data_IF_505732589663
#
_entry.id   IF_505732589663
#
_cell.length_a   1.000
_cell.length_b   1.000
_cell.length_c   1.000
_cell.angle_alpha   90.00
_cell.angle_beta   90.00
_cell.angle_gamma   90.00
#
_symmetry.space_group_name_H-M   'P 1'
#
loop_
_entity.id
_entity.type
_entity.pdbx_description
1 polymer ?
#
# COMPACT_ATOMS: atom_id res chain seq x y z
N UNK A 1 11.20 -15.30 7.40
CA UNK A 1 11.72 -13.90 8.46
C UNK A 1 11.01 -13.22 9.45
N UNK A 2 9.72 -12.68 9.69
CA UNK A 2 9.20 -12.10 10.15
C UNK A 2 8.99 -13.24 11.69
N UNK A 3 8.50 -13.64 11.71
CA UNK A 3 8.44 -14.91 12.57
C UNK A 3 9.30 -15.37 13.39
N UNK A 4 10.56 -15.58 12.71
CA UNK A 4 11.71 -15.45 13.28
C UNK A 4 12.45 -14.00 14.13
N UNK A 5 12.16 -12.99 13.29
CA UNK A 5 13.09 -11.55 14.09
C UNK A 5 11.78 -11.24 15.17
N UNK A 6 10.26 -12.15 15.26
CA UNK A 6 9.51 -11.43 16.45
C UNK A 6 10.08 -12.41 17.81
N UNK A 7 10.20 -13.65 17.18
CA UNK A 7 10.83 -14.41 18.28
C UNK A 7 12.02 -13.90 18.90
N UNK A 8 12.95 -13.18 18.23
CA UNK A 8 14.69 -13.13 18.63
C UNK A 8 13.98 -11.48 19.33
N UNK A 9 13.31 -10.65 19.17
CA UNK A 9 13.05 -9.46 20.03
C UNK A 9 11.81 -10.00 20.80
N UNK A 10 11.22 -10.80 21.30
CA UNK A 10 10.22 -11.18 22.32
C UNK A 10 11.55 -11.76 23.28
N UNK A 11 12.44 -12.58 23.02
CA UNK A 11 13.22 -12.96 23.90
C UNK A 11 14.19 -11.88 24.37
N UNK A 12 14.59 -11.20 23.06
CA UNK A 12 15.38 -10.13 23.73
C UNK A 12 15.13 -9.29 24.83
N UNK A 13 13.90 -8.65 24.27
CA UNK A 13 13.24 -7.31 25.36
C UNK A 13 12.45 -8.37 26.92
N UNK A 14 12.50 -9.80 27.02
CA UNK A 14 12.53 -10.24 27.92
C UNK A 14 13.44 -10.55 28.86
N UNK A 15 14.73 -10.70 27.98
CA UNK A 15 16.08 -10.83 28.80
C UNK A 15 16.33 -9.64 29.46
N UNK A 16 16.13 -8.66 28.55
CA UNK A 16 16.76 -6.97 28.58
C UNK A 16 15.49 -6.74 30.26
N UNK A 17 14.21 -6.95 30.60
CA UNK A 17 13.27 -6.53 31.23
C UNK A 17 13.88 -7.45 32.49
N UNK A 18 13.82 -8.61 32.39
CA UNK A 18 14.77 -9.39 33.38
C UNK A 18 16.22 -8.68 34.35
N UNK A 19 16.96 -9.00 33.13
CA UNK A 19 17.88 -8.41 33.77
C UNK A 19 17.99 -7.00 34.06
N UNK A 20 17.59 -6.00 33.90
CA UNK A 20 17.08 -4.33 34.47
C UNK A 20 16.39 -4.67 35.67
N UNK A 21 15.03 -5.80 35.79
CA UNK A 21 15.18 -5.74 36.93
C UNK A 21 16.03 -6.73 37.95
N UNK A 22 16.91 -7.19 37.82
CA UNK A 22 18.00 -7.72 38.88
C UNK A 22 19.50 -6.74 39.11
N UNK A 23 19.28 -5.69 38.02
CA UNK A 23 20.47 -5.38 38.27
C UNK A 23 20.12 -3.47 39.14
N UNK A 24 18.74 -3.20 38.79
CA UNK A 24 18.61 -1.92 39.72
C UNK A 24 17.33 -2.82 40.81
N UNK A 25 17.71 -3.52 42.12
CA UNK A 25 16.76 -3.74 42.99
C UNK A 25 16.57 -2.79 43.70
N UNK A 26 15.46 -1.88 43.95
CA UNK A 26 14.97 -1.38 44.59
C UNK A 26 15.21 -1.70 45.74
N UNK A 27 15.71 -1.58 46.98
CA UNK A 27 15.65 -2.10 48.58
C UNK A 27 14.42 -1.94 49.55
N UNK A 28 13.30 -0.82 48.79
CA UNK A 28 12.15 -0.64 49.38
C UNK A 28 10.81 -1.35 48.53
N UNK A 29 11.43 -2.03 46.95
CA UNK A 29 10.51 -3.37 46.51
C UNK A 29 10.79 -4.73 46.94
N UNK A 30 11.59 -5.01 47.42
CA UNK A 30 12.01 -6.23 47.93
C UNK A 30 11.55 -6.91 48.76
N UNK A 31 10.81 -6.33 49.97
CA UNK A 31 9.84 -6.66 51.07
C UNK A 31 8.14 -7.06 50.48
N UNK A 32 7.91 -6.38 49.36
CA UNK A 32 6.48 -6.83 48.88
C UNK A 32 6.68 -7.07 47.83
N UNK A 33 7.59 -7.50 47.21
CA UNK A 33 7.78 -8.37 45.55
C UNK A 33 8.44 -9.74 45.81
N UNK A 34 7.43 -10.44 45.59
CA UNK A 34 7.57 -12.34 46.22
C UNK A 34 8.46 -12.45 44.05
N UNK A 35 10.16 -12.63 44.12
CA UNK A 35 10.45 -12.85 43.20
C UNK A 35 10.43 -13.68 42.23
N UNK A 36 9.10 -14.77 42.35
CA UNK A 36 8.35 -15.74 42.08
C UNK A 36 7.17 -14.89 40.75
N UNK A 37 7.21 -13.63 40.74
CA UNK A 37 6.14 -12.61 40.17
C UNK A 37 7.02 -12.09 39.07
N UNK A 38 8.53 -11.57 39.15
CA UNK A 38 9.14 -11.27 37.97
C UNK A 38 9.24 -11.98 36.55
N UNK A 39 8.82 -13.05 36.73
CA UNK A 39 9.08 -13.56 35.15
C UNK A 39 7.43 -13.21 34.47
N UNK A 40 6.67 -13.48 35.44
CA UNK A 40 5.34 -12.99 35.01
C UNK A 40 5.09 -12.12 34.29
N UNK A 41 5.87 -10.48 35.19
CA UNK A 41 5.86 -9.14 34.51
C UNK A 41 6.51 -9.39 33.56
N UNK A 42 7.67 -9.33 33.35
CA UNK A 42 8.71 -9.33 32.14
C UNK A 42 8.16 -9.86 30.99
N UNK A 43 7.24 -11.19 31.44
CA UNK A 43 6.15 -11.66 30.08
C UNK A 43 5.07 -10.95 29.52
N UNK A 44 4.36 -10.20 30.86
CA UNK A 44 3.47 -9.16 30.71
C UNK A 44 4.07 -8.01 29.80
N UNK A 45 5.04 -7.63 29.77
CA UNK A 45 5.62 -6.21 29.60
C UNK A 45 6.09 -6.73 27.64
N UNK A 46 6.77 -7.78 27.98
CA UNK A 46 6.91 -8.45 26.65
C UNK A 46 5.65 -8.31 25.49
N UNK A 47 4.78 -8.67 25.75
CA UNK A 47 4.05 -9.11 25.03
C UNK A 47 3.34 -8.09 24.82
N UNK A 48 3.13 -6.87 25.96
CA UNK A 48 2.49 -5.59 25.66
C UNK A 48 3.03 -4.26 24.25
N UNK A 49 4.85 -4.93 24.56
CA UNK A 49 5.37 -3.98 23.61
C UNK A 49 5.40 -5.22 22.09
N UNK A 50 4.98 -5.97 22.17
CA UNK A 50 5.12 -7.08 20.93
C UNK A 50 3.69 -6.55 20.46
N UNK A 51 2.73 -6.62 21.04
CA UNK A 51 1.14 -6.00 20.35
C UNK A 51 0.82 -4.61 19.84
N UNK A 52 1.94 -3.83 20.38
CA UNK A 52 2.09 -2.17 20.77
C UNK A 52 2.50 -2.12 19.35
N UNK A 53 3.95 -2.73 18.87
CA UNK A 53 4.82 -3.08 17.72
C UNK A 53 3.94 -3.37 16.17
N UNK A 54 3.17 -4.61 16.45
CA UNK A 54 1.95 -5.07 15.67
C UNK A 54 1.31 -4.13 15.48
N UNK A 55 0.19 -3.64 16.07
CA UNK A 55 -0.43 -2.54 15.60
C UNK A 55 -0.14 -1.54 15.03
N UNK A 56 1.22 -0.53 14.95
CA UNK A 56 1.81 0.25 14.54
C UNK A 56 2.91 -0.07 13.33
N UNK A 57 2.34 -1.24 12.93
CA UNK A 57 2.85 -1.97 11.89
C UNK A 57 4.28 -2.03 11.54
N UNK A 58 5.02 -2.16 12.56
CA UNK A 58 6.78 -2.47 12.78
C UNK A 58 7.32 -3.64 11.95
N UNK A 59 6.31 -4.20 12.16
CA UNK A 59 6.67 -6.06 11.77
C UNK A 59 6.61 -6.11 10.15
N UNK A 60 5.98 -5.26 9.46
CA UNK A 60 5.69 -5.05 7.66
C UNK A 60 6.83 -4.61 7.19
N UNK A 61 7.44 -5.34 6.84
CA UNK A 61 9.24 -5.16 6.20
C UNK A 61 8.36 -4.05 5.09
N UNK A 62 7.26 -4.30 4.48
CA UNK A 62 6.85 -3.85 3.43
C UNK A 62 6.62 -2.32 3.69
N UNK A 63 6.58 -1.91 4.50
CA UNK A 63 5.91 -0.44 5.31
C UNK A 63 7.55 0.19 5.64
N UNK A 64 7.66 -0.45 6.80
CA UNK A 64 9.40 0.06 7.31
C UNK A 64 10.53 -0.39 6.60
N UNK A 65 11.16 0.25 5.61
CA UNK A 65 12.08 -0.14 4.44
C UNK A 65 13.66 0.01 4.88
N UNK A 66 13.88 1.35 5.96
CA UNK A 66 14.78 1.72 6.69
C UNK A 66 15.04 2.33 7.65
N UNK A 67 15.97 2.54 8.21
CA UNK A 67 16.65 2.88 9.82
C UNK A 67 15.42 4.57 9.88
N UNK A 68 15.92 5.53 9.78
CA UNK A 68 14.97 6.58 9.39
C UNK A 68 13.70 6.37 9.26
N UNK A 69 13.02 5.66 8.46
CA UNK A 69 11.65 5.19 8.72
C UNK A 69 11.16 4.77 10.13
N UNK A 70 12.03 3.55 10.62
CA UNK A 70 11.74 3.31 11.74
C UNK A 70 11.83 4.16 13.36
N UNK A 71 12.83 5.08 12.93
CA UNK A 71 13.24 5.88 13.69
C UNK A 71 11.82 7.06 14.54
N UNK A 72 11.47 7.31 13.07
CA UNK A 72 10.47 8.18 12.96
C UNK A 72 8.95 7.94 13.54
N UNK A 73 8.95 6.51 13.63
CA UNK A 73 7.32 5.60 14.16
C UNK A 73 8.03 5.25 15.50
N UNK A 74 8.80 4.83 16.23
CA UNK A 74 9.65 4.36 17.18
C UNK A 74 8.90 5.54 18.78
N UNK A 75 8.77 6.91 18.40
CA UNK A 75 8.22 7.35 19.34
C UNK A 75 7.10 7.02 19.93
N UNK A 76 6.13 7.44 18.71
CA UNK A 76 4.49 6.73 19.02
C UNK A 76 4.68 5.56 19.18
N UNK A 77 5.22 4.32 19.15
CA UNK A 77 4.87 3.13 19.59
C UNK A 77 5.54 2.84 20.94
N UNK A 78 6.39 3.30 21.06
CA UNK A 78 7.18 3.22 22.17
C UNK A 78 5.94 3.68 23.47
N UNK A 79 5.52 5.21 22.67
CA UNK A 79 4.42 5.43 24.07
C UNK A 79 3.20 4.97 24.11
N UNK A 80 2.98 4.17 23.31
CA UNK A 80 1.79 3.88 23.40
C UNK A 80 2.16 2.50 24.09
N UNK A 81 3.08 1.69 24.09
CA UNK A 81 3.15 0.69 24.81
C UNK A 81 3.50 0.60 26.22
N UNK A 82 3.71 1.87 26.83
CA UNK A 82 4.28 2.45 27.69
C UNK A 82 2.30 2.94 28.65
N UNK A 83 1.75 3.53 28.15
CA UNK A 83 0.65 3.97 28.67
C UNK A 83 0.19 1.81 28.69
N UNK A 84 0.10 1.01 27.45
CA UNK A 84 -0.53 0.20 27.61
C UNK A 84 -0.15 -0.90 28.89
N UNK A 85 1.27 -1.05 28.92
CA UNK A 85 1.88 -1.74 29.72
C UNK A 85 1.52 -1.19 31.36
N UNK A 86 1.76 0.17 31.31
CA UNK A 86 1.12 0.84 32.66
C UNK A 86 -0.07 0.59 33.16
N UNK A 87 -1.24 0.99 32.28
CA UNK A 87 -2.54 0.20 32.95
C UNK A 87 -2.52 -1.22 33.30
N UNK A 88 -2.32 -2.29 32.16
CA UNK A 88 -2.45 -3.38 32.37
C UNK A 88 -1.95 -3.80 33.75
N UNK A 89 -0.47 -3.53 34.25
CA UNK A 89 0.30 -3.63 35.33
C UNK A 89 -0.52 -2.76 36.73
N UNK A 90 -0.71 -2.02 36.28
CA UNK A 90 -2.38 -0.82 37.50
C UNK A 90 -3.18 -1.90 37.59
N UNK A 91 -3.77 -2.70 36.40
CA UNK A 91 -5.07 -3.06 37.04
C UNK A 91 -4.85 -5.18 37.72
N UNK A 92 -3.54 -5.53 37.75
CA UNK A 92 -3.10 -6.63 38.03
C UNK A 92 -2.56 -6.61 39.36
N UNK A 93 -1.84 -5.20 39.47
CA UNK A 93 -1.20 -5.21 41.13
C UNK A 93 -1.24 -3.96 41.46
N UNK A 94 -2.37 -3.56 42.31
CA UNK A 94 -3.25 -2.21 42.30
C UNK A 94 -2.66 -1.80 43.44
N UNK A 95 -1.56 -2.45 44.37
CA UNK A 95 -1.08 -2.55 45.80
C UNK A 95 0.23 -2.23 45.41
N UNK A 96 1.12 -2.28 44.58
CA UNK A 96 2.25 -2.92 43.95
C UNK A 96 2.90 -0.84 44.02
N UNK A 97 3.69 -0.39 44.63
CA UNK A 97 4.02 0.84 44.04
C UNK A 97 5.56 0.50 43.44
N UNK A 98 5.30 1.16 42.23
CA UNK A 98 6.19 1.01 41.26
C UNK A 98 7.31 2.33 41.36
N UNK A 99 8.64 2.02 41.88
CA UNK A 99 9.54 3.04 41.10
C UNK A 99 9.66 3.29 39.81
N UNK A 100 9.37 4.66 39.69
CA UNK A 100 9.71 5.14 38.37
C UNK A 100 10.96 4.87 37.21
N UNK A 101 12.36 4.32 38.17
CA UNK A 101 13.48 4.37 37.91
C UNK A 101 13.83 3.03 37.41
N UNK A 102 13.36 1.85 37.79
CA UNK A 102 13.10 0.45 37.15
C UNK A 102 12.70 0.40 35.97
N UNK A 103 11.65 1.03 35.87
CA UNK A 103 10.75 0.79 34.93
C UNK A 103 11.43 1.73 33.86
N UNK A 104 11.70 2.92 33.98
CA UNK A 104 12.41 3.30 32.82
C UNK A 104 13.64 2.87 32.24
N UNK A 105 14.77 2.00 33.21
CA UNK A 105 15.35 1.64 33.30
C UNK A 105 15.32 0.30 31.78
N UNK A 106 14.23 -0.47 32.41
CA UNK A 106 13.53 -1.84 31.91
C UNK A 106 13.58 -1.03 30.03
N UNK A 107 12.71 0.12 30.04
CA UNK A 107 12.36 0.40 28.83
C UNK A 107 13.06 1.16 27.70
N UNK A 108 14.43 1.79 28.69
CA UNK A 108 15.71 2.37 27.97
C UNK A 108 16.12 1.36 27.13
N UNK A 109 16.50 0.03 28.41
CA UNK A 109 17.45 -1.26 27.76
C UNK A 109 16.44 -1.75 26.59
N UNK A 110 15.33 -1.88 26.97
CA UNK A 110 14.47 -2.44 25.38
C UNK A 110 14.47 -1.83 24.30
N UNK A 111 14.95 -0.44 24.27
CA UNK A 111 14.45 0.06 23.15
C UNK A 111 16.08 0.38 22.68
N UNK A 112 17.26 0.75 23.68
CA UNK A 112 18.66 0.18 22.86
C UNK A 112 19.09 -1.00 22.07
N UNK A 113 18.46 -2.29 22.21
CA UNK A 113 18.50 -3.59 22.03
C UNK A 113 17.53 -3.50 20.43
N UNK A 114 16.43 -3.58 20.88
CA UNK A 114 15.58 -3.13 19.78
C UNK A 114 16.61 -2.83 18.71
N UNK A 115 16.98 -1.24 18.87
CA UNK A 115 17.11 -0.52 17.92
C UNK A 115 18.68 -1.65 17.31
N UNK A 116 19.48 -1.99 18.03
CA UNK A 116 20.42 -2.99 17.55
C UNK A 116 20.13 -4.15 16.88
N UNK A 117 19.08 -5.05 17.12
CA UNK A 117 18.52 -5.64 16.39
C UNK A 117 18.21 -5.37 14.93
N UNK A 118 17.53 -3.69 15.33
CA UNK A 118 17.05 -3.86 13.73
C UNK A 118 18.51 -2.95 13.04
N UNK A 119 19.10 -2.63 13.35
CA UNK A 119 20.35 -2.10 12.62
C UNK A 119 20.78 -3.27 12.03
N UNK A 120 20.78 -4.34 12.76
CA UNK A 120 21.93 -5.39 12.58
C UNK A 120 20.84 -5.67 11.30
N UNK A 121 19.66 -6.11 11.43
CA UNK A 121 18.45 -6.76 10.23
C UNK A 121 18.73 -5.93 9.20
N UNK A 122 18.52 -4.59 9.32
CA UNK A 122 18.39 -3.91 8.09
C UNK A 122 19.97 -4.02 7.32
N UNK A 123 21.12 -3.80 7.85
CA UNK A 123 22.34 -3.99 7.55
C UNK A 123 22.52 -5.41 6.94
N UNK A 124 22.25 -6.83 7.41
CA UNK A 124 21.94 -7.82 6.95
C UNK A 124 21.32 -7.77 5.88
N UNK A 125 19.97 -7.37 5.73
CA UNK A 125 19.61 -7.34 4.45
C UNK A 125 19.75 -6.42 3.45
N UNK A 126 20.59 -5.41 3.97
CA UNK A 126 21.29 -4.86 2.46
C UNK A 126 22.87 -5.41 2.28
N UNK A 127 23.05 -6.76 3.41
CA UNK A 127 24.23 -7.25 2.46
C UNK A 127 23.95 -8.02 1.36
N UNK A 128 25.17 -8.41 0.90
CA UNK A 128 24.69 -9.16 -0.57
C UNK A 128 24.27 -10.60 -0.23
N UNK A 129 24.50 -10.85 0.88
CA UNK A 129 23.77 -12.40 1.25
C UNK A 129 22.45 -12.75 0.79
N UNK A 130 21.31 -11.78 0.96
CA UNK A 130 20.16 -11.41 0.97
C UNK A 130 19.38 -11.03 -0.68
N UNK A 131 19.96 -11.19 -1.49
CA UNK A 131 19.75 -10.11 -2.57
C UNK A 131 19.06 -11.78 -3.37
N UNK A 132 17.65 -11.55 -3.62
CA UNK A 132 16.66 -12.68 -4.49
C UNK A 132 17.70 -12.18 -5.86
N UNK A 133 17.54 -13.60 -6.14
CA UNK A 133 18.50 -14.22 -7.44
C UNK A 133 17.75 -14.33 -8.19
N UNK A 134 17.16 -13.65 -9.32
CA UNK A 134 16.21 -13.47 -10.19
C UNK A 134 15.83 -14.17 -11.22
N UNK A 135 15.85 -14.85 -11.73
CA UNK A 135 15.74 -15.79 -13.44
C UNK A 135 14.27 -14.94 -14.19
N UNK A 136 14.68 -14.38 -15.23
CA UNK A 136 13.26 -14.32 -16.16
C UNK A 136 13.44 -14.95 -16.93
N UNK A 137 12.02 -15.73 -17.30
CA UNK A 137 12.10 -16.36 -18.75
C UNK A 137 11.25 -15.56 -19.89
N UNK A 138 11.45 -15.35 -20.74
CA UNK A 138 11.05 -13.85 -21.92
C UNK A 138 11.70 -13.40 -22.08
N UNK A 139 12.31 -12.76 -23.26
CA UNK A 139 12.62 -11.48 -23.95
C UNK A 139 11.87 -10.51 -24.26
N UNK A 140 10.92 -10.09 -23.50
CA UNK A 140 9.71 -9.73 -23.81
C UNK A 140 9.76 -7.75 -23.28
N UNK A 141 9.13 -6.93 -24.08
CA UNK A 141 8.87 -5.11 -23.70
C UNK A 141 8.80 -5.71 -21.96
N UNK A 142 7.49 -6.34 -21.64
CA UNK A 142 7.72 -6.49 -20.47
C UNK A 142 8.93 -6.63 -19.39
N UNK A 143 9.72 -7.95 -19.38
CA UNK A 143 10.73 -8.30 -19.48
C UNK A 143 11.88 -7.17 -19.07
N UNK A 144 12.21 -5.88 -19.88
CA UNK A 144 13.20 -5.21 -19.74
C UNK A 144 12.30 -4.22 -18.62
N UNK A 145 10.67 -3.57 -18.98
CA UNK A 145 10.31 -3.01 -17.77
C UNK A 145 10.52 -3.46 -16.56
N UNK A 146 9.94 -5.07 -16.34
CA UNK A 146 11.07 -5.51 -15.00
C UNK A 146 11.61 -5.30 -14.79
N UNK A 147 13.09 -5.72 -15.69
CA UNK A 147 14.62 -5.40 -15.30
C UNK A 147 14.73 -4.26 -14.74
N UNK A 148 14.30 -3.08 -15.55
CA UNK A 148 14.36 -2.14 -14.98
C UNK A 148 13.94 -2.10 -13.49
N UNK A 149 13.08 -1.96 -13.18
CA UNK A 149 12.31 -2.29 -11.71
C UNK A 149 12.43 -2.82 -10.80
N UNK A 150 13.34 -4.19 -11.06
CA UNK A 150 14.01 -5.26 -10.11
C UNK A 150 15.39 -4.31 -9.94
N UNK A 151 16.27 -4.11 -10.46
CA UNK A 151 17.80 -3.36 -10.95
C UNK A 151 17.25 -1.77 -10.14
N UNK A 152 16.03 -1.59 -10.04
CA UNK A 152 16.14 -0.04 -9.05
C UNK A 152 15.79 -0.36 -7.69
N UNK A 153 15.52 -1.23 -7.20
CA UNK A 153 15.48 -2.40 -6.05
C UNK A 153 16.63 -2.82 -5.41
N UNK A 154 17.33 -2.26 -4.29
CA UNK A 154 18.32 -2.81 -3.68
C UNK A 154 18.56 -4.63 -3.08
N UNK A 155 17.05 -5.56 -3.13
CA UNK A 155 17.31 -6.55 -2.64
C UNK A 155 16.79 -7.03 -3.82
N UNK A 156 16.75 -6.91 -5.03
CA UNK A 156 17.33 -7.87 -5.92
C UNK A 156 17.93 -7.89 -7.36
N UNK A 157 17.89 -9.27 -8.10
CA UNK A 157 19.68 -8.94 -8.49
C UNK A 157 19.04 -10.09 -9.64
N UNK A 158 18.73 -9.40 -10.75
CA UNK A 158 18.53 -10.24 -12.26
C UNK A 158 20.18 -10.76 -12.34
N UNK A 159 19.69 -12.15 -12.89
CA UNK A 159 21.02 -12.89 -12.97
C UNK A 159 21.08 -12.80 -14.60
N UNK A 160 19.89 -13.34 -14.78
CA UNK A 160 19.49 -13.16 -16.56
C UNK A 160 18.49 -13.74 -16.87
N UNK A 161 18.08 -13.33 -18.47
CA UNK A 161 17.19 -13.72 -19.53
C UNK A 161 17.50 -14.86 -20.16
N UNK A 162 16.14 -15.69 -19.88
CA UNK A 162 16.34 -17.14 -20.83
C UNK A 162 14.81 -16.88 -22.08
N UNK A 163 15.51 -17.26 -23.25
CA UNK A 163 14.58 -16.88 -24.29
C UNK A 163 15.53 -17.29 -25.56
N UNK A 164 14.21 -18.20 -26.06
CA UNK A 164 14.37 -18.76 -27.42
C UNK A 164 14.99 -17.81 -28.72
N UNK A 165 14.54 -17.16 -28.59
CA UNK A 165 14.62 -15.71 -29.70
C UNK A 165 15.69 -14.66 -29.47
N UNK A 166 16.81 -15.05 -30.12
CA UNK A 166 17.73 -14.04 -30.17
C UNK A 166 17.44 -13.31 -31.49
N UNK A 167 16.83 -12.10 -31.38
CA UNK A 167 16.17 -11.12 -32.11
C UNK A 167 17.47 -10.55 -32.48
N UNK A 168 18.06 -9.76 -33.60
CA UNK A 168 18.85 -9.06 -34.07
C UNK A 168 19.00 -8.24 -33.71
N UNK A 169 17.57 -7.41 -32.76
CA UNK A 169 17.92 -6.03 -31.69
C UNK A 169 17.36 -7.26 -30.52
N UNK A 170 18.07 -6.90 -29.70
CA UNK A 170 18.29 -7.33 -28.44
C UNK A 170 17.08 -6.74 -27.43
N UNK A 171 15.91 -6.78 -27.33
CA UNK A 171 14.70 -5.98 -26.55
C UNK A 171 15.66 -5.93 -24.64
N UNK A 172 16.27 -7.04 -24.68
CA UNK A 172 17.39 -6.98 -23.23
C UNK A 172 18.37 -7.00 -23.31
N UNK A 173 19.31 -6.44 -22.77
CA UNK A 173 20.73 -6.21 -23.05
C UNK A 173 21.22 -7.53 -23.00
N UNK A 174 22.46 -7.69 -24.01
CA UNK A 174 23.19 -8.90 -24.25
C UNK A 174 23.76 -9.74 -23.15
N UNK A 175 24.55 -8.80 -21.96
CA UNK A 175 25.23 -9.63 -20.96
C UNK A 175 24.05 -10.26 -19.91
N UNK A 176 22.91 -10.08 -20.02
CA UNK A 176 22.09 -10.55 -19.07
C UNK A 176 21.70 -12.30 -20.06
N UNK A 177 21.89 -12.23 -21.44
CA UNK A 177 21.31 -13.53 -22.27
C UNK A 177 22.01 -15.22 -21.62
N UNK A 178 21.57 -15.74 -20.98
CA UNK A 178 21.94 -17.08 -20.35
C UNK A 178 21.37 -18.00 -21.13
N UNK A 179 20.42 -17.72 -22.58
CA UNK A 179 20.45 -18.91 -23.70
C UNK A 179 19.23 -19.27 -24.17
N UNK A 180 18.81 -20.27 -24.52
CA UNK A 180 17.92 -20.99 -24.69
C UNK A 180 16.95 -21.53 -23.53
N UNK A 181 15.82 -21.53 -24.24
CA UNK A 181 14.89 -22.20 -23.11
C UNK A 181 14.84 -23.63 -22.91
N UNK A 182 15.38 -24.69 -23.74
CA UNK A 182 16.03 -25.58 -24.38
C UNK A 182 17.24 -26.25 -23.31
N UNK A 183 17.47 -25.19 -23.00
CA UNK A 183 18.74 -26.06 -21.76
C UNK A 183 18.37 -25.02 -20.37
N UNK A 184 17.12 -25.16 -19.80
CA UNK A 184 16.33 -24.51 -18.93
C UNK A 184 16.67 -24.89 -17.70
N UNK A 185 17.39 -26.74 -17.65
CA UNK A 185 17.48 -27.23 -16.52
C UNK A 185 18.80 -27.04 -16.27
N UNK A 186 19.44 -27.20 -17.01
CA UNK A 186 21.11 -26.63 -17.44
C UNK A 186 21.23 -25.06 -16.39
N UNK A 187 20.78 -24.37 -16.87
CA UNK A 187 20.70 -22.83 -16.26
C UNK A 187 20.42 -22.97 -15.21
N UNK A 188 19.50 -23.35 -14.78
CA UNK A 188 18.97 -23.33 -13.41
C UNK A 188 20.07 -24.04 -12.33
N UNK A 189 20.40 -25.11 -12.69
CA UNK A 189 21.42 -25.69 -12.02
C UNK A 189 22.46 -24.86 -12.09
N UNK A 190 23.41 -24.56 -12.74
CA UNK A 190 24.10 -23.68 -13.07
C UNK A 190 24.25 -22.09 -12.11
N UNK A 191 23.14 -21.57 -12.27
CA UNK A 191 22.71 -20.28 -11.49
C UNK A 191 22.11 -20.30 -10.44
N UNK A 192 21.15 -21.47 -9.96
CA UNK A 192 20.40 -21.53 -8.84
C UNK A 192 19.69 -20.28 -8.51
N UNK A 193 19.09 -20.26 -9.09
CA UNK A 193 17.57 -19.13 -8.72
C UNK A 193 17.20 -19.27 -7.68
N UNK A 194 16.73 -18.44 -6.49
CA UNK A 194 15.84 -18.26 -5.89
C UNK A 194 14.49 -18.11 -6.11
N UNK A 195 14.20 -17.52 -7.43
CA UNK A 195 12.77 -17.10 -8.03
C UNK A 195 13.10 -17.34 -9.68
N UNK A 196 11.92 -17.17 -10.36
CA UNK A 196 11.57 -17.52 -11.81
C UNK A 196 10.70 -16.63 -12.17
N UNK A 197 10.69 -15.24 -12.77
CA UNK A 197 9.47 -15.14 -13.29
C UNK A 197 8.95 -14.91 -14.98
N UNK A 198 8.14 -15.55 -14.89
CA UNK A 198 7.85 -15.96 -16.71
C UNK A 198 7.17 -14.41 -16.84
N UNK A 199 8.05 -13.80 -17.77
CA UNK A 199 7.25 -12.67 -18.85
C UNK A 199 7.22 -13.34 -20.25
N UNK A 200 6.59 -14.09 -20.63
CA UNK A 200 6.05 -14.37 -22.16
C UNK A 200 5.12 -13.64 -22.47
N UNK A 201 4.86 -13.59 -23.38
CA UNK A 201 3.23 -13.14 -23.92
C UNK A 201 2.75 -14.19 -24.46
N UNK A 202 3.47 -15.06 -25.18
CA UNK A 202 2.72 -16.34 -25.84
C UNK A 202 2.66 -17.69 -24.57
N UNK A 203 2.00 -18.50 -23.85
CA UNK A 203 2.62 -19.43 -23.05
C UNK A 203 2.16 -20.55 -24.07
N UNK A 204 1.66 -20.73 -24.61
CA UNK A 204 0.87 -21.87 -25.44
C UNK A 204 2.41 -22.68 -26.18
N UNK A 205 2.11 -24.15 -25.43
CA UNK A 205 3.42 -24.42 -26.32
C UNK A 205 5.10 -23.91 -25.83
N UNK A 206 4.89 -23.10 -25.78
CA UNK A 206 6.25 -22.43 -25.42
C UNK A 206 6.82 -22.07 -23.94
N UNK A 207 5.83 -22.27 -23.06
CA UNK A 207 6.28 -22.45 -21.31
C UNK A 207 6.78 -24.19 -21.13
N UNK A 208 7.83 -24.05 -20.81
CA UNK A 208 8.37 -25.42 -20.36
C UNK A 208 8.03 -25.78 -19.03
N UNK A 209 6.62 -26.68 -18.61
CA UNK A 209 5.98 -26.57 -17.24
C UNK A 209 6.58 -27.44 -16.92
N UNK A 210 7.09 -28.90 -17.46
CA UNK A 210 7.53 -29.68 -16.41
C UNK A 210 9.06 -29.37 -15.86
N UNK A 211 9.95 -28.33 -16.40
CA UNK A 211 10.76 -27.78 -15.93
C UNK A 211 10.67 -26.61 -14.36
N UNK A 212 9.70 -26.25 -15.05
CA UNK A 212 8.96 -24.96 -14.12
C UNK A 212 8.62 -25.41 -12.22
N UNK A 213 7.65 -26.62 -12.99
CA UNK A 213 7.49 -27.83 -12.13
C UNK A 213 8.00 -28.34 -11.34
N UNK A 214 9.35 -28.66 -11.82
CA UNK A 214 10.84 -29.13 -11.06
C UNK A 214 11.07 -28.17 -10.08
N UNK A 215 11.42 -27.21 -10.95
CA UNK A 215 12.26 -26.13 -10.34
C UNK A 215 10.90 -25.24 -8.69
N UNK A 216 9.57 -25.76 -8.74
CA UNK A 216 9.27 -25.65 -7.95
C UNK A 216 8.57 -26.08 -6.42
N UNK A 217 9.31 -27.73 -7.40
CA UNK A 217 8.86 -28.67 -6.52
C UNK A 217 10.53 -28.49 -5.31
N UNK A 218 11.49 -27.84 -6.09
CA UNK A 218 12.92 -27.65 -5.42
C UNK A 218 12.95 -26.37 -4.08
N UNK A 219 11.67 -26.38 -4.23
CA UNK A 219 11.48 -24.48 -3.52
C UNK A 219 11.96 -23.56 -4.00
N UNK A 220 11.86 -23.32 -5.22
CA UNK A 220 12.20 -22.58 -6.65
C UNK A 220 10.60 -21.35 -6.66
N UNK A 221 10.53 -20.37 -6.27
CA UNK A 221 9.06 -19.17 -6.01
C UNK A 221 8.90 -19.14 -7.82
N UNK A 222 8.06 -19.67 -8.29
CA UNK A 222 7.69 -19.87 -9.68
C UNK A 222 6.13 -18.02 -9.69
N UNK A 223 6.74 -17.28 -10.40
CA UNK A 223 5.23 -16.39 -10.34
C UNK A 223 5.17 -16.05 -11.77
N UNK A 224 4.15 -15.18 -12.31
CA UNK A 224 4.06 -14.48 -13.43
C UNK A 224 4.63 -13.01 -13.40
N UNK A 225 4.69 -12.92 -14.85
CA UNK A 225 5.71 -11.57 -14.84
C UNK A 225 4.78 -10.46 -14.75
N UNK A 226 3.80 -10.65 -15.52
CA UNK A 226 2.41 -9.38 -15.48
C UNK A 226 2.08 -9.44 -13.79
N UNK A 227 1.76 -10.12 -12.70
CA UNK A 227 1.28 -10.10 -11.60
C UNK A 227 2.90 -9.64 -10.91
N UNK A 228 3.91 -10.29 -11.28
CA UNK A 228 5.04 -9.19 -10.29
C UNK A 228 5.40 -7.86 -11.20
N UNK A 229 4.87 -7.39 -11.70
CA UNK A 229 5.08 -6.02 -12.71
C UNK A 229 4.09 -4.97 -12.04
N UNK A 230 2.82 -5.43 -11.44
CA UNK A 230 1.69 -5.13 -11.11
C UNK A 230 2.08 -4.88 -9.44
N UNK A 231 2.23 -5.62 -9.20
CA UNK A 231 2.70 -5.94 -7.75
C UNK A 231 4.18 -4.89 -6.91
N UNK A 232 4.65 -4.42 -8.38
CA UNK A 232 6.32 -3.85 -8.03
C UNK A 232 5.96 -2.45 -8.49
N UNK A 233 5.50 -2.35 -9.27
CA UNK A 233 4.64 -0.46 -9.67
C UNK A 233 3.68 -0.19 -9.33
N UNK A 234 2.42 -0.86 -9.30
CA UNK A 234 1.29 -0.63 -8.52
C UNK A 234 0.49 -0.22 -10.32
N UNK A 235 1.11 -0.57 -11.45
CA UNK A 235 0.49 -0.42 -12.36
C UNK A 235 0.28 -1.31 -13.18
N UNK A 236 -1.03 -1.56 -14.35
CA UNK A 236 -1.31 -2.46 -15.33
C UNK A 236 -0.20 -2.25 -16.24
N UNK A 237 -0.20 -3.56 -16.46
CA UNK A 237 1.41 -3.83 -17.73
C UNK A 237 0.28 -4.12 -19.38
N UNK A 238 -0.47 -2.51 -19.75
CA UNK A 238 -0.86 -2.46 -20.88
C UNK A 238 -0.70 -3.30 -22.19
N UNK A 239 0.92 -3.13 -21.98
CA UNK A 239 0.96 -3.88 -23.19
C UNK A 239 1.18 -5.26 -23.81
N UNK A 240 0.80 -6.29 -22.48
CA UNK A 240 0.76 -7.39 -22.69
C UNK A 240 -0.82 -7.93 -21.35
N UNK A 241 -1.82 -7.08 -21.72
CA UNK A 241 -3.26 -6.85 -21.08
C UNK A 241 -3.39 -7.90 -22.46
N UNK A 242 -3.49 -9.15 -22.36
CA UNK A 242 -4.71 -10.22 -23.20
C UNK A 242 -6.20 -9.82 -22.53
N UNK A 243 -7.15 -10.18 -23.80
CA UNK A 243 -8.42 -9.55 -23.73
C UNK A 243 -8.93 -10.70 -22.82
N UNK A 244 -8.87 -11.40 -22.69
CA UNK A 244 -8.98 -13.01 -21.73
C UNK A 244 -8.36 -12.59 -20.34
N UNK A 245 -7.75 -11.67 -20.11
CA UNK A 245 -7.49 -11.49 -18.71
C UNK A 245 -8.49 -10.90 -18.15
N UNK A 246 -9.35 -9.44 -18.96
CA UNK A 246 -9.89 -8.45 -18.35
C UNK A 246 -11.56 -9.21 -18.24
N UNK A 247 -11.84 -10.29 -18.80
CA UNK A 247 -12.92 -11.46 -18.93
C UNK A 247 -12.59 -12.44 -17.85
N UNK A 248 -11.98 -13.01 -17.55
CA UNK A 248 -12.04 -13.97 -16.64
C UNK A 248 -11.17 -13.32 -15.26
N UNK A 249 -10.90 -11.73 -15.40
CA UNK A 249 -10.88 -10.80 -13.90
C UNK A 249 -11.42 -11.31 -12.99
N UNK A 250 -10.92 -11.35 -11.60
CA UNK A 250 -11.94 -12.00 -10.70
C UNK A 250 -12.34 -10.50 -9.79
N UNK A 251 -11.82 -9.14 -10.23
CA UNK A 251 -11.62 -7.84 -9.63
C UNK A 251 -12.93 -7.21 -10.35
N UNK A 252 -13.83 -8.07 -11.15
CA UNK A 252 -14.92 -7.62 -12.10
C UNK A 252 -16.13 -7.99 -10.89
N UNK A 253 -15.97 -9.13 -9.91
CA UNK A 253 -16.81 -9.93 -8.91
C UNK A 253 -16.98 -8.65 -7.91
N UNK A 254 -17.53 -7.54 -7.70
CA UNK A 254 -17.32 -6.68 -6.29
C UNK A 254 -18.67 -7.75 -5.65
N UNK A 255 -18.48 -7.74 -4.75
CA UNK A 255 -19.41 -8.78 -4.23
C UNK A 255 -20.49 -7.86 -3.62
N UNK A 256 -21.57 -8.11 -3.75
CA UNK A 256 -23.04 -6.99 -3.51
C UNK A 256 -22.75 -6.48 -2.30
N UNK A 257 -22.32 -7.09 -1.09
CA UNK A 257 -22.55 -5.90 0.24
C UNK A 257 -21.12 -4.88 -0.38
N UNK A 258 -19.82 -4.93 -1.20
CA UNK A 258 -18.94 -4.02 -1.00
C UNK A 258 -19.78 -2.60 -2.12
N UNK A 259 -20.88 -3.34 -2.79
CA UNK A 259 -21.52 -2.31 -3.67
C UNK A 259 -22.35 -1.86 -2.51
N UNK A 260 -23.22 -2.15 -1.65
CA UNK A 260 -24.19 -1.97 -0.91
C UNK A 260 -23.39 -0.92 0.51
N UNK A 261 -22.17 -1.09 0.38
CA UNK A 261 -21.60 -0.22 2.06
C UNK A 261 -20.99 0.94 0.72
N UNK A 262 -20.60 0.96 -0.07
CA UNK A 262 -20.06 1.98 -1.05
C UNK A 262 -21.26 2.77 -1.23
N UNK A 263 -22.13 2.21 -1.40
CA UNK A 263 -23.01 3.49 -1.53
C UNK A 263 -24.10 3.88 -0.21
N UNK A 264 -24.03 3.60 0.73
CA UNK A 264 -24.49 4.19 2.34
C UNK A 264 -24.09 4.69 2.63
N UNK A 265 -22.10 4.57 2.65
CA UNK A 265 -20.93 5.46 2.63
C UNK A 265 -21.23 6.69 1.82
N UNK A 266 -21.18 7.06 0.35
CA UNK A 266 -21.56 7.39 -0.68
C UNK A 266 -23.10 8.33 -0.05
N UNK A 267 -24.05 7.69 0.53
CA UNK A 267 -25.14 8.63 0.83
C UNK A 267 -24.80 9.76 1.62
N UNK A 268 -24.36 8.90 2.97
CA UNK A 268 -23.94 9.77 3.83
C UNK A 268 -23.16 10.97 4.04
N UNK A 269 -22.30 10.64 2.86
CA UNK A 269 -21.25 11.80 2.72
C UNK A 269 -21.73 12.68 2.33
N UNK A 270 -22.98 12.55 0.95
CA UNK A 270 -23.64 13.58 0.19
C UNK A 270 -24.40 14.18 1.01
N UNK A 271 -24.94 13.76 1.76
CA UNK A 271 -25.88 14.43 2.74
C UNK A 271 -25.13 15.35 3.58
N UNK A 272 -24.36 15.19 4.40
CA UNK A 272 -23.17 15.23 5.12
C UNK A 272 -23.12 16.33 4.45
N UNK A 273 -22.20 15.90 3.17
CA UNK A 273 -22.05 17.22 2.41
C UNK A 273 -22.50 18.87 1.89
N UNK A 274 -23.61 18.08 1.39
CA UNK A 274 -24.52 19.15 1.37
C UNK A 274 -25.40 19.96 2.21
N UNK A 275 -25.94 19.49 3.70
CA UNK A 275 -25.76 20.43 4.92
C UNK A 275 -25.13 21.37 5.27
N UNK A 276 -23.73 20.80 5.05
CA UNK A 276 -22.47 21.85 5.73
C UNK A 276 -22.37 22.95 4.33
N UNK A 277 -22.22 22.51 3.28
CA UNK A 277 -22.34 23.29 2.15
C UNK A 277 -23.39 24.25 1.32
N UNK A 278 -24.23 23.52 1.98
CA UNK A 278 -25.57 24.52 1.51
C UNK A 278 -25.68 25.77 1.40
N UNK A 279 -25.06 26.68 2.76
CA UNK A 279 -25.04 28.32 2.73
C UNK A 279 -23.85 28.70 1.86
N UNK A 280 -23.17 27.70 1.71
CA UNK A 280 -21.76 28.46 0.36
C UNK A 280 -22.53 27.82 -1.20
N UNK A 281 -23.18 26.91 -1.01
CA UNK A 281 -24.29 26.65 -2.74
C UNK A 281 -25.20 27.79 -2.73
N UNK A 282 -25.65 28.35 -1.69
CA UNK A 282 -26.82 29.53 -1.67
C UNK A 282 -25.33 30.77 -2.14
N UNK A 283 -24.82 30.92 -1.72
CA UNK A 283 -23.81 32.03 -1.62
C UNK A 283 -22.65 32.23 -3.40
N UNK A 284 -22.70 31.50 -3.90
CA UNK A 284 -22.12 30.63 -5.38
C UNK A 284 -22.83 30.90 -6.00
N UNK A 285 -24.55 30.32 -5.78
CA UNK A 285 -25.51 30.72 -6.92
C UNK A 285 -26.00 31.87 -7.27
N UNK A 286 -26.22 33.12 -5.94
CA UNK A 286 -26.18 34.10 -5.89
C UNK A 286 -25.58 35.29 -6.34
N UNK A 287 -23.85 34.89 -6.33
CA UNK A 287 -22.60 35.25 -6.96
C UNK A 287 -22.93 35.20 -8.63
N UNK A 288 -23.50 34.10 -9.06
CA UNK A 288 -23.44 33.44 -10.14
C UNK A 288 -24.14 34.00 -11.18
N UNK A 289 -25.87 35.02 -10.06
CA UNK A 289 -26.50 35.02 -11.21
C UNK A 289 -26.08 36.87 -11.20
N UNK A 290 -25.43 37.74 -10.11
CA UNK A 290 -25.24 38.35 -10.12
C UNK A 290 -24.14 39.08 -11.25
N UNK A 291 -23.23 38.33 -11.46
CA UNK A 291 -22.18 37.90 -12.50
C UNK A 291 -22.75 37.38 -13.70
N UNK A 292 -23.80 36.92 -14.16
CA UNK A 292 -24.29 36.51 -15.32
C UNK A 292 -25.92 36.31 -15.37
N UNK A 293 -26.76 36.67 -16.64
CA UNK A 293 -28.02 36.48 -17.09
C UNK A 293 -28.07 34.88 -17.07
N UNK A 294 -29.07 34.42 -16.51
CA UNK A 294 -29.42 32.97 -17.11
C UNK A 294 -29.39 31.77 -15.48
N UNK A 295 -29.52 30.60 -16.19
CA UNK A 295 -29.72 29.59 -15.18
C UNK A 295 -28.20 29.84 -14.39
N UNK A 296 -28.79 29.26 -12.97
CA UNK A 296 -27.59 29.06 -12.21
C UNK A 296 -26.75 27.53 -12.18
N UNK A 297 -27.32 26.82 -12.79
CA UNK A 297 -27.15 25.20 -13.61
C UNK A 297 -26.56 24.74 -14.96
N UNK A 298 -25.64 24.48 -14.38
CA UNK A 298 -25.57 23.74 -16.11
C UNK A 298 -25.76 22.08 -15.73
N UNK A 299 -25.98 21.74 -17.18
CA UNK A 299 -26.54 20.34 -17.24
C UNK A 299 -26.09 19.47 -18.25
N UNK A 300 -25.72 18.70 -18.02
CA UNK A 300 -24.48 17.85 -18.98
C UNK A 300 -25.01 16.33 -19.32
N UNK A 301 -25.73 15.73 -20.18
CA UNK A 301 -25.36 14.21 -20.47
C UNK A 301 -24.40 13.30 -20.22
N UNK A 302 -24.07 12.57 -19.53
CA UNK A 302 -22.55 11.82 -19.50
C UNK A 302 -23.53 10.42 -19.11
N UNK A 303 -22.58 9.12 -19.98
CA UNK A 303 -22.96 7.98 -19.83
C UNK A 303 -22.37 6.89 -18.11
N UNK A 304 -23.51 6.71 -17.72
CA UNK A 304 -23.14 5.74 -16.59
C UNK A 304 -22.98 4.61 -16.72
N UNK A 305 -23.41 4.10 -15.42
CA UNK A 305 -23.25 2.49 -15.82
C UNK A 305 -23.50 1.49 -16.56
N UNK A 306 -23.37 0.60 -17.28
CA UNK A 306 -24.40 -0.03 -18.16
C UNK A 306 -25.20 0.65 -19.29
N UNK A 307 -24.25 1.61 -19.40
CA UNK A 307 -24.82 2.55 -20.47
C UNK A 307 -25.44 3.97 -20.39
N UNK A 308 -26.14 3.59 -18.89
CA UNK A 308 -27.34 4.59 -19.15
C UNK A 308 -26.97 6.02 -18.66
N UNK A 309 -27.59 7.02 -19.65
CA UNK A 309 -27.15 7.92 -20.01
C UNK A 309 -27.84 8.83 -18.44
N UNK A 310 -27.10 9.71 -17.76
CA UNK A 310 -27.20 10.79 -16.92
C UNK A 310 -26.99 11.81 -16.96
N UNK A 311 -28.18 12.46 -16.14
CA UNK A 311 -27.69 13.94 -16.06
C UNK A 311 -26.96 14.86 -15.44
N UNK A 312 -25.54 15.33 -15.54
CA UNK A 312 -24.19 15.74 -14.52
C UNK A 312 -24.93 17.30 -14.29
N UNK A 313 -25.48 18.06 -13.14
CA UNK A 313 -25.21 19.31 -12.55
C UNK A 313 -24.33 20.01 -12.12
N UNK A 314 -24.05 20.86 -12.82
CA UNK A 314 -22.65 21.68 -12.50
C UNK A 314 -23.10 22.83 -12.29
N UNK A 315 -22.24 23.93 -11.15
CA UNK A 315 -22.44 25.31 -11.90
C UNK A 315 -21.87 25.76 -13.09
N UNK A 316 -22.47 27.03 -13.57
CA UNK A 316 -22.59 27.45 -15.02
C UNK A 316 -21.59 28.73 -14.13
N UNK A 317 -20.10 28.26 -15.23
CA UNK A 317 -19.13 28.92 -14.84
C UNK A 317 -18.79 29.94 -16.73
N UNK A 318 -19.08 29.39 -17.35
CA UNK A 318 -18.91 29.80 -18.81
C UNK A 318 -20.27 30.72 -19.57
N UNK A 319 -20.06 31.90 -20.21
CA UNK A 319 -21.08 32.34 -20.88
C UNK A 319 -21.60 31.24 -22.28
N UNK A 320 -22.72 31.83 -22.65
CA UNK A 320 -23.03 30.81 -23.53
C UNK A 320 -22.84 31.72 -25.37
N UNK A 321 -22.20 30.70 -25.77
CA UNK A 321 -21.65 30.96 -26.77
C UNK A 321 -22.23 31.24 -28.17
N UNK A 322 -22.37 31.99 -28.86
CA UNK A 322 -23.65 31.74 -30.31
C UNK A 322 -22.54 31.46 -31.79
N UNK A 323 -21.41 30.71 -30.97
CA UNK A 323 -20.48 29.56 -32.14
C UNK A 323 -20.14 28.75 -31.62
N UNK A 324 -20.16 27.71 -32.49
CA UNK A 324 -19.89 26.18 -32.10
C UNK A 324 -18.22 26.07 -32.50
N UNK A 325 -17.53 26.37 -31.41
CA UNK A 325 -15.60 26.45 -31.01
C UNK A 325 -15.42 25.57 -29.86
N UNK A 326 -14.43 24.73 -30.05
CA UNK A 326 -14.03 23.38 -29.69
C UNK A 326 -14.56 22.52 -28.29
N UNK A 327 -14.40 21.87 -28.60
CA UNK A 327 -14.70 20.73 -27.15
C UNK A 327 -13.26 20.92 -26.28
N UNK A 328 -12.63 21.22 -26.47
CA UNK A 328 -11.22 21.43 -25.58
C UNK A 328 -11.52 22.78 -24.84
N UNK A 329 -11.13 22.91 -23.51
CA UNK A 329 -11.09 23.46 -22.42
C UNK A 329 -9.75 24.26 -22.67
N UNK A 330 -9.26 24.63 -22.99
CA UNK A 330 -7.89 25.25 -23.59
C UNK A 330 -8.42 26.82 -24.48
N UNK A 331 -9.24 26.12 -25.25
CA UNK A 331 -9.85 27.21 -26.58
C UNK A 331 -10.90 27.88 -26.21
N UNK A 332 -11.49 28.04 -24.59
CA UNK A 332 -12.50 28.23 -24.26
C UNK A 332 -12.21 29.35 -23.21
N UNK A 333 -11.25 30.09 -22.81
CA UNK A 333 -10.68 30.69 -21.37
C UNK A 333 -11.90 32.16 -21.88
N UNK A 334 -11.78 32.81 -23.01
CA UNK A 334 -12.52 34.06 -22.92
C UNK A 334 -13.93 33.81 -22.48
N UNK A 335 -14.76 32.29 -22.31
CA UNK A 335 -15.90 32.60 -22.17
C UNK A 335 -16.14 32.14 -20.15
N UNK A 336 -15.18 32.11 -19.73
CA UNK A 336 -15.34 31.67 -18.72
C UNK A 336 -15.54 33.01 -17.80
N UNK A 337 -16.60 33.66 -16.75
CA UNK A 337 -17.26 34.40 -15.71
C UNK A 337 -15.85 34.54 -14.70
N UNK A 338 -16.25 35.77 -14.42
CA UNK A 338 -15.56 35.92 -13.48
C UNK A 338 -15.34 35.38 -12.34
N UNK A 339 -16.46 35.00 -12.10
CA UNK A 339 -16.75 34.11 -10.71
C UNK A 339 -16.65 32.53 -11.00
N UNK A 340 -17.01 31.75 -12.01
CA UNK A 340 -16.39 31.31 -12.89
C UNK A 340 -15.38 30.67 -12.95
N UNK A 341 -14.04 31.45 -12.92
CA UNK A 341 -12.78 30.98 -12.71
C UNK A 341 -12.66 31.10 -11.24
N UNK A 342 -12.84 31.49 -10.28
CA UNK A 342 -12.45 31.17 -9.11
C UNK A 342 -13.46 29.51 -8.83
N UNK A 343 -14.50 29.35 -9.28
CA UNK A 343 -14.98 28.47 -8.63
C UNK A 343 -14.64 27.21 -9.57
N UNK A 344 -13.91 26.93 -10.81
CA UNK A 344 -13.45 26.53 -11.23
C UNK A 344 -11.94 26.33 -10.57
N UNK A 345 -11.09 26.77 -10.19
CA UNK A 345 -9.58 27.11 -9.89
C UNK A 345 -9.80 26.16 -8.53
N UNK A 346 -10.59 26.18 -7.74
CA UNK A 346 -11.43 25.75 -6.53
C UNK A 346 -12.11 24.61 -6.83
N UNK A 347 -12.26 24.05 -7.84
CA UNK A 347 -13.28 22.98 -8.39
C UNK A 347 -14.74 23.01 -7.59
N UNK A 348 -15.12 24.27 -7.03
CA UNK A 348 -16.77 24.48 -6.28
C UNK A 348 -18.04 24.00 -7.63
N UNK A 349 -17.76 24.19 -8.64
CA UNK A 349 -18.81 24.16 -9.78
C UNK A 349 -19.09 22.95 -9.80
N UNK A 350 -18.30 21.79 -8.60
CA UNK A 350 -18.81 20.51 -9.11
C UNK A 350 -19.53 20.05 -7.86
N UNK A 351 -19.69 21.22 -6.71
CA UNK A 351 -20.21 20.85 -5.45
C UNK A 351 -21.96 21.05 -5.80
N UNK A 352 -22.72 21.41 -7.10
CA UNK A 352 -24.18 20.81 -7.10
C UNK A 352 -24.46 19.29 -6.96
N UNK A 353 -23.46 18.80 -7.50
CA UNK A 353 -23.10 17.02 -7.37
C UNK A 353 -23.69 16.16 -6.48
N UNK A 354 -23.70 16.48 -5.01
CA UNK A 354 -23.84 16.18 -4.05
C UNK A 354 -25.22 16.15 -4.30
N UNK A 355 -26.25 16.86 -4.80
CA UNK A 355 -27.77 16.64 -5.22
C UNK A 355 -27.87 15.07 -6.16
N UNK A 356 -27.17 14.93 -6.86
CA UNK A 356 -27.22 14.02 -7.70
C UNK A 356 -26.61 12.89 -6.97
N UNK A 357 -26.22 12.42 -6.47
CA UNK A 357 -25.36 11.36 -5.94
C UNK A 357 -26.76 10.91 -4.91
N UNK A 358 -27.63 11.64 -4.46
CA UNK A 358 -28.33 11.65 -3.62
C UNK A 358 -30.15 11.00 -4.73
N UNK A 359 -30.37 11.95 -5.85
CA UNK A 359 -31.39 11.59 -6.90
C UNK A 359 -30.92 9.98 -7.80
N UNK A 360 -29.34 9.85 -7.86
CA UNK A 360 -29.00 8.71 -8.76
C UNK A 360 -29.29 7.49 -7.82
N UNK A 361 -29.81 7.21 -7.09
CA UNK A 361 -30.10 6.09 -5.77
C UNK A 361 -31.47 5.79 -5.58
N UNK A 362 -32.21 6.62 -6.12
CA UNK A 362 -33.78 6.55 -6.34
C UNK A 362 -33.92 5.94 -7.96
N UNK A 363 -32.92 6.23 -8.70
CA UNK A 363 -33.26 5.77 -9.61
C UNK A 363 -32.06 4.26 -10.19
N UNK A 364 -31.57 3.70 -9.54
CA UNK A 364 -30.69 2.49 -8.86
C UNK A 364 -29.58 2.70 -10.37
N UNK A 365 -29.05 4.17 -10.40
CA UNK A 365 -27.82 4.17 -11.43
C UNK A 365 -26.60 3.96 -10.43
N UNK A 366 -25.63 3.19 -10.65
CA UNK A 366 -24.58 2.35 -9.44
C UNK A 366 -23.41 2.72 -8.97
N UNK A 367 -22.96 4.43 -9.86
CA UNK A 367 -21.73 4.95 -9.56
C UNK A 367 -21.82 6.04 -10.57
N UNK A 368 -21.47 7.67 -10.08
CA UNK A 368 -21.56 8.62 -10.83
C UNK A 368 -20.07 9.01 -10.27
N UNK A 369 -19.12 8.70 -11.28
CA UNK A 369 -17.70 8.82 -11.28
C UNK A 369 -17.62 10.05 -10.98
#
# INVERSE_FOLDING_TARGET
MAIILLFIEICSIFTAVYVAMLVWPDPSAINSFNIANWPAQALALSLCCVVTFYYNDLYDFRTVRSLPQFLSRLPRSFGAAVVMAGSLLYMLLPHAKFSAGPVAASFLTAAGLLLLIRAATYALMKSRLFRERVLILGATPLAKSLIAELEARQHCKVIGVVDDVLTSDPVVPRHLLLGSRRHLRHIIEEVRPSRIVAALTERRGRLPVNDLLESRANGIVVEDGIEVYERLTGKLAIESLMPSNLIFSREFRKFRLDLMFGRTISLLVSIIGLVFCAPLLGLIALAIKLDSTGSVFFVQDRVGIGGRRFKLIKFRTMHPSKNHRSEWAKDNDDRITRVGRWLRKFRLDELPQFVLKLRTLCLGVTKCF
#
